data_IF_234767146088
#
_entry.id   IF_234767146088
#
_cell.length_a   1.000
_cell.length_b   1.000
_cell.length_c   1.000
_cell.angle_alpha   90.00
_cell.angle_beta   90.00
_cell.angle_gamma   90.00
#
_symmetry.space_group_name_H-M   'P 1'
#
loop_
_entity.id
_entity.type
_entity.pdbx_description
1 polymer ?
#
# COMPACT_ATOMS: atom_id res chain seq x y z
N UNK A 1 -6.19 -10.89 2.86
CA UNK A 1 -5.12 -10.98 1.83
C UNK A 1 -4.03 -11.96 1.47
N UNK A 2 -3.62 -12.66 2.98
CA UNK A 2 -2.71 -13.91 3.19
C UNK A 2 -2.95 -14.83 1.77
N UNK A 3 -4.89 -15.71 1.82
CA UNK A 3 -5.13 -16.20 0.78
C UNK A 3 -4.78 -16.04 -0.54
N UNK A 4 -5.03 -14.98 -0.50
CA UNK A 4 -5.32 -14.07 -1.86
C UNK A 4 -3.45 -14.18 -2.65
N UNK A 5 -3.13 -13.72 -1.76
CA UNK A 5 -1.01 -13.71 -2.09
C UNK A 5 -0.88 -15.52 -2.19
N UNK A 6 -0.61 -16.47 -1.22
CA UNK A 6 -0.84 -17.45 -1.23
C UNK A 6 -1.55 -18.16 -2.58
N UNK A 7 -2.61 -17.77 -3.00
CA UNK A 7 -2.90 -17.65 -4.71
C UNK A 7 -1.94 -17.67 -6.04
N UNK A 8 -1.94 -16.05 -5.47
CA UNK A 8 -1.40 -15.44 -6.17
C UNK A 8 0.08 -15.83 -6.76
N UNK A 9 0.46 -16.41 -5.69
CA UNK A 9 1.95 -16.82 -5.30
C UNK A 9 2.91 -18.62 -6.68
N UNK A 10 1.19 -19.28 -6.57
CA UNK A 10 1.05 -20.09 -7.69
C UNK A 10 1.09 -20.41 -9.23
N UNK A 11 1.27 -18.43 -9.65
CA UNK A 11 1.48 -18.55 -10.88
C UNK A 11 2.59 -18.63 -11.19
N UNK A 12 3.00 -18.57 -12.76
CA UNK A 12 4.79 -18.99 -12.99
C UNK A 12 5.70 -17.81 -12.90
N UNK A 13 6.99 -18.52 -12.74
CA UNK A 13 8.19 -17.25 -12.22
C UNK A 13 7.87 -16.49 -13.50
N UNK A 14 8.23 -15.07 -12.59
CA UNK A 14 8.30 -14.18 -13.74
C UNK A 14 6.88 -13.19 -13.79
N UNK A 15 6.17 -14.21 -13.53
CA UNK A 15 4.62 -13.67 -13.23
C UNK A 15 5.01 -11.98 -12.43
N UNK A 16 4.04 -11.21 -13.03
CA UNK A 16 4.05 -9.73 -11.52
C UNK A 16 2.57 -9.72 -11.34
N UNK A 17 2.57 -8.94 -9.90
CA UNK A 17 1.98 -8.85 -9.66
C UNK A 17 1.61 -7.04 -9.05
N UNK A 18 0.42 -6.16 -9.08
CA UNK A 18 0.34 -4.99 -8.45
C UNK A 18 -0.57 -4.89 -8.05
N UNK A 19 0.01 -4.22 -6.53
CA UNK A 19 -1.74 -3.97 -5.31
C UNK A 19 -1.25 -2.66 -4.89
N UNK A 20 -2.84 -2.30 -4.39
CA UNK A 20 -2.79 -1.18 -3.27
C UNK A 20 -2.58 -1.84 -2.33
N UNK A 21 -2.44 -1.15 -1.23
CA UNK A 21 -2.64 -1.54 0.20
C UNK A 21 -2.69 -0.24 1.17
N UNK A 22 -2.97 0.19 2.25
CA UNK A 22 -3.12 1.42 3.30
C UNK A 22 -2.03 0.29 4.14
N UNK A 23 -1.49 1.77 4.91
CA UNK A 23 -0.37 1.65 5.92
C UNK A 23 -0.93 0.93 7.06
N UNK A 24 -0.30 -0.14 7.81
CA UNK A 24 -0.58 -1.05 8.65
C UNK A 24 -1.02 0.27 10.03
N UNK A 25 -0.30 1.45 9.99
CA UNK A 25 -0.39 2.46 11.35
C UNK A 25 -1.87 2.97 11.70
N UNK A 26 -2.12 2.72 10.08
CA UNK A 26 -4.18 3.36 9.96
C UNK A 26 -5.25 2.15 10.70
N UNK A 27 -4.39 1.24 10.71
CA UNK A 27 -5.42 0.26 10.77
C UNK A 27 -5.44 -0.20 12.96
N UNK A 28 -4.40 -0.28 13.15
CA UNK A 28 -3.91 -0.47 14.37
C UNK A 28 -4.37 0.78 15.21
N UNK A 29 -4.49 2.07 14.92
CA UNK A 29 -4.79 3.19 15.16
C UNK A 29 -3.08 4.22 15.62
N UNK A 30 -2.32 3.52 15.65
CA UNK A 30 -0.84 3.83 15.96
C UNK A 30 0.35 5.29 15.19
N UNK A 31 -1.04 5.75 14.25
CA UNK A 31 -0.15 6.78 13.45
C UNK A 31 -0.36 8.31 14.10
N UNK A 32 0.82 8.60 13.24
CA UNK A 32 0.80 10.23 13.57
C UNK A 32 0.30 11.06 12.41
N UNK A 33 -0.47 10.56 11.70
CA UNK A 33 -1.28 10.99 10.89
C UNK A 33 -1.79 12.31 11.27
N UNK A 34 -1.97 13.41 10.85
CA UNK A 34 -2.78 14.84 11.16
C UNK A 34 -4.03 14.15 10.13
N UNK A 35 -5.04 14.13 11.05
CA UNK A 35 -6.82 13.41 10.77
C UNK A 35 -6.76 12.26 10.56
N UNK A 36 -5.82 11.32 10.84
CA UNK A 36 -6.25 9.92 10.71
C UNK A 36 -7.50 9.44 11.40
N UNK A 37 -7.72 10.44 12.56
CA UNK A 37 -9.21 9.79 13.42
C UNK A 37 -10.30 10.13 12.77
N UNK A 38 -10.51 10.99 11.77
CA UNK A 38 -11.38 11.79 10.43
C UNK A 38 -11.54 10.68 9.35
N UNK A 39 -10.50 10.47 8.91
CA UNK A 39 -10.42 9.48 7.86
C UNK A 39 -10.67 7.97 8.25
N UNK A 40 -10.56 7.72 9.44
CA UNK A 40 -10.93 6.20 9.80
C UNK A 40 -12.75 6.39 10.07
N UNK A 41 -13.00 7.43 10.63
CA UNK A 41 -14.78 7.96 10.63
C UNK A 41 -15.18 7.84 9.48
N UNK A 42 -14.50 8.37 8.25
CA UNK A 42 -15.19 8.69 7.44
C UNK A 42 -15.31 7.57 6.41
N UNK A 43 -14.16 6.59 5.89
CA UNK A 43 -14.14 5.35 5.53
C UNK A 43 -15.30 4.51 6.44
N UNK A 44 -14.94 4.18 7.59
CA UNK A 44 -16.12 3.57 8.79
C UNK A 44 -17.57 3.94 7.60
N UNK A 45 -18.13 5.16 7.90
CA UNK A 45 -19.17 5.84 7.73
C UNK A 45 -19.29 5.64 6.03
N UNK A 46 -18.26 5.28 5.47
CA UNK A 46 -18.94 5.10 3.82
C UNK A 46 -18.78 3.68 3.49
N UNK A 47 -19.16 2.49 4.80
CA UNK A 47 -18.62 1.18 4.13
C UNK A 47 -17.51 0.72 4.08
N UNK A 48 -16.23 1.28 3.91
CA UNK A 48 -15.11 1.10 3.88
C UNK A 48 -14.65 0.27 4.92
N UNK A 49 -15.14 -0.50 5.46
CA UNK A 49 -13.96 -1.42 7.07
C UNK A 49 -12.30 -1.88 6.49
N UNK A 50 -11.46 -0.60 6.77
CA UNK A 50 -10.16 -0.97 6.43
C UNK A 50 -9.52 -2.25 7.41
N UNK A 51 -9.68 -3.40 7.02
CA UNK A 51 -9.20 -4.67 8.11
C UNK A 51 -8.22 -4.87 8.46
N UNK A 52 -7.16 -4.91 7.10
CA UNK A 52 -5.96 -5.18 6.73
C UNK A 52 -4.81 -3.85 6.34
N UNK A 53 -3.70 -3.64 6.86
CA UNK A 53 -2.53 -2.66 5.79
C UNK A 53 -0.95 -4.03 6.44
N UNK A 54 -0.24 -3.05 5.45
CA UNK A 54 1.21 -3.57 5.97
C UNK A 54 2.07 -2.36 5.99
N UNK A 55 2.93 -2.72 7.04
CA UNK A 55 4.01 -2.01 7.17
C UNK A 55 5.42 -1.61 5.86
N UNK A 56 5.16 -0.68 5.64
CA UNK A 56 5.75 -0.48 4.38
C UNK A 56 7.84 -0.57 4.17
N UNK A 57 8.33 -0.25 6.04
CA UNK A 57 8.76 -1.06 5.55
C UNK A 57 9.58 -2.66 6.42
N UNK A 58 8.44 -3.22 6.14
CA UNK A 58 8.66 -5.04 6.60
C UNK A 58 7.70 -5.73 5.05
N UNK A 59 7.35 -5.05 4.07
CA UNK A 59 6.48 -5.09 2.79
C UNK A 59 7.47 -5.83 2.49
N UNK A 60 9.04 -6.43 2.03
CA UNK A 60 9.84 -6.82 1.42
C UNK A 60 9.45 -8.73 2.48
N UNK A 61 9.92 -8.30 3.37
CA UNK A 61 10.17 -9.48 4.21
C UNK A 61 8.54 -10.23 4.42
N UNK A 62 7.79 -9.74 3.80
CA UNK A 62 5.98 -10.25 3.81
C UNK A 62 5.80 -11.26 2.53
N UNK A 63 6.91 -9.99 1.63
CA UNK A 63 6.54 -10.32 0.53
C UNK A 63 6.97 -12.09 0.22
N UNK A 64 8.32 -11.95 0.84
CA UNK A 64 9.11 -13.09 0.86
C UNK A 64 8.30 -14.31 0.89
N UNK A 65 7.83 -14.26 1.95
CA UNK A 65 6.87 -15.70 2.19
C UNK A 65 5.72 -16.05 1.61
N UNK A 66 6.08 -15.44 0.08
CA UNK A 66 5.26 -15.87 -0.68
C UNK A 66 5.76 -16.10 -1.78
N UNK A 67 7.08 -15.70 -1.97
CA UNK A 67 8.06 -16.06 -3.25
C UNK A 67 7.93 -14.80 -4.24
N UNK A 68 7.24 -13.78 -3.17
CA UNK A 68 7.67 -12.75 -4.15
C UNK A 68 8.31 -11.78 -3.87
N UNK A 69 9.28 -11.65 -5.08
CA UNK A 69 10.44 -10.32 -4.57
C UNK A 69 10.03 -9.34 -4.98
N UNK A 70 9.76 -7.90 -4.12
CA UNK A 70 9.38 -6.36 -3.98
C UNK A 70 10.35 -6.08 -5.31
N UNK A 71 10.02 -5.25 -6.58
CA UNK A 71 10.42 -4.30 -7.42
C UNK A 71 9.91 -2.78 -7.02
N UNK A 72 8.71 -2.37 -6.47
CA UNK A 72 8.94 -1.28 -6.17
C UNK A 72 7.70 -1.04 -5.03
N UNK A 73 7.78 -0.69 -4.33
CA UNK A 73 6.67 -0.03 -3.27
C UNK A 73 6.66 1.36 -3.73
N UNK A 74 5.57 2.31 -3.76
CA UNK A 74 5.09 4.02 -3.77
C UNK A 74 4.52 4.19 -3.21
N UNK A 75 4.83 5.72 -2.54
CA UNK A 75 3.21 6.00 -2.05
C UNK A 75 3.50 7.69 -2.53
N UNK A 76 2.58 8.85 -1.61
CA UNK A 76 2.65 10.20 -1.80
C UNK A 76 3.52 10.84 -1.97
N UNK A 77 4.52 10.70 -1.32
CA UNK A 77 6.05 11.36 -1.54
C UNK A 77 6.58 11.12 -3.03
N UNK A 78 6.37 10.24 -3.49
CA UNK A 78 6.63 9.55 -5.06
C UNK A 78 5.77 10.31 -5.96
N UNK A 79 4.28 10.13 -5.54
CA UNK A 79 3.42 11.14 -6.23
C UNK A 79 3.84 12.72 -6.63
N UNK A 80 4.44 12.86 -5.47
CA UNK A 80 4.13 14.49 -5.32
C UNK A 80 5.66 15.10 -5.95
N UNK A 81 6.87 14.10 -6.17
CA UNK A 81 8.09 14.42 -6.85
C UNK A 81 7.94 14.07 -8.26
N UNK A 82 7.30 12.88 -8.82
CA UNK A 82 7.76 12.17 -10.25
C UNK A 82 6.42 12.39 -11.15
N UNK A 83 4.99 13.45 -10.40
CA UNK A 83 3.89 13.63 -11.25
C UNK A 83 3.77 15.37 -11.17
N UNK A 84 3.38 15.42 -9.38
CA UNK A 84 2.38 16.57 -9.06
C UNK A 84 3.45 17.84 -8.90
N UNK A 85 5.05 18.12 -8.67
CA UNK A 85 5.43 18.44 -8.78
C UNK A 85 6.36 19.61 -9.69
N UNK A 86 6.67 18.55 -11.48
CA UNK A 86 7.39 18.39 -12.20
C UNK A 86 6.70 19.52 -12.74
N UNK A 87 5.12 19.44 -12.80
CA UNK A 87 4.16 20.33 -13.98
C UNK A 87 3.16 21.08 -12.81
N UNK A 88 3.89 21.78 -11.67
CA UNK A 88 3.27 22.96 -11.44
C UNK A 88 2.33 22.78 -10.42
N UNK A 89 1.63 21.70 -10.25
CA UNK A 89 0.64 21.24 -9.52
C UNK A 89 0.53 20.95 -8.37
N UNK A 90 -0.59 21.57 -7.50
CA UNK A 90 -0.73 21.43 -5.93
C UNK A 90 -2.07 20.70 -5.66
N UNK A 91 -1.59 19.69 -5.44
CA UNK A 91 -3.04 18.33 -5.10
C UNK A 91 -2.21 17.93 -3.93
N UNK A 92 -3.09 17.74 -3.05
CA UNK A 92 -3.15 16.38 -1.92
C UNK A 92 -2.95 15.31 -2.32
N UNK A 93 -1.90 14.15 -1.78
CA UNK A 93 -2.05 12.83 -2.32
C UNK A 93 -2.49 12.23 -1.39
N UNK A 94 -3.31 11.05 -1.21
CA UNK A 94 -3.09 9.78 -0.11
C UNK A 94 -1.91 9.70 0.93
N UNK A 95 -1.74 9.98 1.76
CA UNK A 95 -0.86 9.81 2.45
C UNK A 95 -1.02 8.32 3.00
N UNK A 96 -1.74 7.27 3.14
CA UNK A 96 -2.21 6.48 3.56
C UNK A 96 -2.20 5.26 2.78
N UNK A 97 -2.18 5.44 1.42
CA UNK A 97 -2.36 4.21 0.76
C UNK A 97 -1.20 4.08 -0.36
N UNK A 98 -0.68 3.37 -0.51
CA UNK A 98 0.54 2.87 -1.60
C UNK A 98 0.27 1.78 -2.17
N UNK A 99 1.14 1.69 -2.91
CA UNK A 99 1.16 0.86 -4.25
C UNK A 99 2.56 -0.37 -4.58
N UNK A 100 2.21 -1.68 -4.45
CA UNK A 100 3.41 -2.41 -4.73
C UNK A 100 3.42 -3.02 -5.42
N UNK A 101 4.34 -3.23 -6.51
CA UNK A 101 5.07 -3.90 -7.60
C UNK A 101 5.94 -5.19 -7.63
N UNK A 102 5.54 -5.89 -7.74
CA UNK A 102 6.81 -7.34 -6.87
C UNK A 102 6.81 -8.45 -8.11
N UNK A 103 7.28 -8.98 -8.50
CA UNK A 103 7.60 -10.78 -9.17
C UNK A 103 7.84 -11.77 -8.33
N UNK A 104 6.78 -13.06 -9.11
CA UNK A 104 6.93 -14.59 -8.66
C UNK A 104 8.14 -14.83 -8.53
N UNK A 105 9.27 -15.46 -7.80
CA UNK A 105 10.40 -16.24 -8.53
C UNK A 105 10.21 -17.74 -8.15
#
# INVERSE_FOLDING_TARGET
>A
MENTLRFISKASSGSTVVFTYVIESMINGTTDLIGAETLTTLFKVGGQNLQFGLNPSYINEYLNKYKLQLIEDVGASYYQENYLKPICRKLDVSLIERITYAKII
#
